data_IF_885600834590
#
_entry.id   IF_885600834590
#
_cell.length_a   1.000
_cell.length_b   1.000
_cell.length_c   1.000
_cell.angle_alpha   90.00
_cell.angle_beta   90.00
_cell.angle_gamma   90.00
#
_symmetry.space_group_name_H-M   'P 1'
#
loop_
_entity.id
_entity.type
_entity.pdbx_description
1 polymer ?
#
# COMPACT_ATOMS: atom_id res chain seq x y z
N UNK A 1 -22.63 -10.99 -7.95
CA UNK A 1 -21.81 -11.41 -6.87
C UNK A 1 -22.17 -11.27 -5.55
N UNK A 2 -23.02 -11.70 -5.11
CA UNK A 2 -22.93 -10.96 -3.40
C UNK A 2 -21.83 -10.90 -2.97
N UNK A 3 -21.58 -12.15 -2.73
CA UNK A 3 -20.11 -11.57 -1.92
C UNK A 3 -19.01 -10.31 -1.97
N UNK A 4 -19.80 -9.67 -3.22
CA UNK A 4 -18.65 -7.75 -3.59
C UNK A 4 -19.80 -7.25 -2.93
N UNK A 5 -21.08 -7.29 -2.85
CA UNK A 5 -22.13 -6.12 -2.12
C UNK A 5 -22.13 -6.17 -0.38
N UNK A 6 -21.66 -7.30 -0.44
CA UNK A 6 -21.39 -8.05 1.51
C UNK A 6 -20.16 -7.23 1.54
N UNK A 7 -18.76 -7.49 0.95
CA UNK A 7 -17.91 -6.91 0.85
C UNK A 7 -17.72 -5.10 1.21
N UNK A 8 -18.60 -4.53 0.27
CA UNK A 8 -18.99 -3.48 0.59
C UNK A 8 -19.09 -3.00 2.06
N UNK A 9 -20.42 -3.55 2.11
CA UNK A 9 -21.42 -3.13 2.93
C UNK A 9 -20.46 -3.49 4.72
N UNK A 10 -19.77 -4.38 4.72
CA UNK A 10 -18.54 -4.91 5.72
C UNK A 10 -17.87 -3.27 5.82
N UNK A 11 -17.16 -3.08 4.52
CA UNK A 11 -16.31 -2.03 4.63
C UNK A 11 -16.71 -0.87 5.10
N UNK A 12 -18.25 -0.38 4.32
CA UNK A 12 -18.77 0.85 5.06
C UNK A 12 -19.01 0.81 6.17
N UNK A 13 -19.94 -0.06 6.80
CA UNK A 13 -19.74 -0.30 8.56
C UNK A 13 -18.90 -0.22 9.18
N UNK A 14 -17.84 -1.23 8.93
CA UNK A 14 -16.15 -1.23 9.88
C UNK A 14 -15.85 0.37 9.81
N UNK A 15 -15.94 1.21 8.68
CA UNK A 15 -15.21 2.42 8.45
C UNK A 15 -15.94 3.44 8.91
N UNK A 16 -17.41 3.46 8.92
CA UNK A 16 -18.21 4.50 10.02
C UNK A 16 -18.12 4.31 10.77
N UNK A 17 -18.00 3.21 12.03
CA UNK A 17 -17.63 2.75 12.71
C UNK A 17 -16.72 3.09 13.58
N UNK A 18 -15.56 3.04 12.92
CA UNK A 18 -14.43 3.09 13.50
C UNK A 18 -14.30 4.88 13.56
N UNK A 19 -14.76 5.36 11.99
CA UNK A 19 -14.95 6.85 11.92
C UNK A 19 -15.74 7.65 13.14
N UNK A 20 -16.92 6.96 13.66
CA UNK A 20 -17.77 7.47 14.61
C UNK A 20 -16.65 7.74 16.01
N UNK A 21 -15.89 6.84 16.33
CA UNK A 21 -15.15 6.48 17.55
C UNK A 21 -14.12 7.12 17.36
N UNK A 22 -13.47 7.86 16.37
CA UNK A 22 -12.09 8.57 15.47
C UNK A 22 -12.62 10.23 16.38
N UNK A 23 -13.58 9.91 15.81
CA UNK A 23 -14.24 11.26 15.81
C UNK A 23 -15.01 12.20 16.99
N UNK A 24 -15.58 11.46 17.66
CA UNK A 24 -16.18 11.66 19.21
C UNK A 24 -14.64 11.31 20.06
N UNK A 25 -13.85 10.79 20.10
CA UNK A 25 -12.85 10.79 20.97
C UNK A 25 -11.71 11.89 20.42
N UNK A 26 -11.49 11.96 19.43
CA UNK A 26 -10.61 12.97 18.94
C UNK A 26 -9.08 12.17 18.44
N UNK A 27 -9.06 10.89 17.94
CA UNK A 27 -8.21 9.51 18.21
C UNK A 27 -7.78 10.15 16.71
N UNK A 28 -6.61 9.67 16.02
CA UNK A 28 -6.06 9.29 14.86
C UNK A 28 -5.54 8.05 14.70
N UNK A 29 -5.08 7.52 16.20
CA UNK A 29 -4.14 5.82 15.82
C UNK A 29 -5.08 5.04 15.69
N UNK A 30 -6.46 4.76 15.63
CA UNK A 30 -7.22 3.96 14.89
C UNK A 30 -6.95 3.76 13.65
N UNK A 31 -6.55 4.86 12.82
CA UNK A 31 -6.82 5.16 11.11
C UNK A 31 -6.81 4.15 10.59
N UNK A 32 -5.39 3.85 10.72
CA UNK A 32 -4.17 2.95 9.81
C UNK A 32 -4.64 1.35 10.43
N UNK A 33 -5.07 1.25 11.84
CA UNK A 33 -5.81 -0.08 12.25
C UNK A 33 -6.90 -0.28 11.48
N UNK A 34 -7.94 0.27 11.94
CA UNK A 34 -8.75 0.90 10.96
C UNK A 34 -8.95 -0.34 9.31
N UNK A 35 -8.19 0.59 8.26
CA UNK A 35 -7.76 0.02 7.11
C UNK A 35 -7.02 -1.59 6.80
N UNK A 36 -6.06 -1.75 7.84
CA UNK A 36 -5.52 -3.08 7.64
C UNK A 36 -6.20 -4.17 8.62
N UNK A 37 -7.09 -4.03 9.48
CA UNK A 37 -7.85 -5.15 9.75
C UNK A 37 -8.97 -5.18 8.98
N UNK A 38 -9.78 -4.16 8.59
CA UNK A 38 -10.81 -4.42 7.40
C UNK A 38 -10.02 -5.32 5.98
N UNK A 39 -9.27 -5.22 5.37
CA UNK A 39 -8.28 -5.90 4.19
C UNK A 39 -8.62 -7.81 5.27
N UNK A 40 -8.01 -7.91 6.57
CA UNK A 40 -8.19 -8.96 6.83
C UNK A 40 -9.27 -9.78 7.13
N UNK A 41 -10.54 -8.75 7.67
CA UNK A 41 -12.15 -9.44 7.74
C UNK A 41 -12.48 -9.42 6.74
N UNK A 42 -12.17 -8.71 5.34
CA UNK A 42 -12.67 -9.01 4.28
C UNK A 42 -12.28 -10.38 3.19
N UNK A 43 -10.80 -10.57 3.67
CA UNK A 43 -10.24 -11.81 3.61
C UNK A 43 -11.01 -13.00 3.80
N UNK A 44 -10.82 -13.34 4.86
CA UNK A 44 -11.01 -14.26 5.95
C UNK A 44 -12.84 -14.58 5.74
N UNK A 45 -13.15 -13.53 5.49
CA UNK A 45 -14.93 -13.78 5.78
C UNK A 45 -15.47 -14.15 4.36
N UNK A 46 -14.91 -13.40 3.55
CA UNK A 46 -15.16 -13.86 2.36
C UNK A 46 -15.02 -15.40 1.57
N UNK A 47 -13.73 -15.73 2.13
CA UNK A 47 -13.18 -17.24 2.32
C UNK A 47 -14.36 -18.15 2.91
N UNK A 48 -14.83 -17.95 4.03
CA UNK A 48 -15.75 -18.46 5.06
C UNK A 48 -17.24 -18.27 4.23
N UNK A 49 -17.60 -17.22 3.78
CA UNK A 49 -19.02 -16.92 3.41
C UNK A 49 -19.41 -17.92 1.57
N UNK A 50 -17.93 -17.88 1.34
CA UNK A 50 -17.42 -18.92 0.01
C UNK A 50 -17.44 -20.30 0.21
N UNK A 51 -17.62 -20.84 1.43
CA UNK A 51 -17.29 -22.21 1.81
C UNK A 51 -16.59 -23.13 1.07
N UNK A 52 -15.49 -22.67 0.35
CA UNK A 52 -14.43 -23.36 -0.78
C UNK A 52 -12.93 -23.01 -0.10
N UNK A 53 -12.49 -24.28 0.96
CA UNK A 53 -11.37 -24.00 1.45
C UNK A 53 -9.96 -24.22 0.12
N UNK A 54 -10.36 -24.53 -0.25
CA UNK A 54 -9.16 -25.27 -1.96
C UNK A 54 -8.00 -24.33 -1.22
N UNK A 55 -6.93 -24.90 -1.71
CA UNK A 55 -5.43 -24.40 -1.23
C UNK A 55 -5.23 -23.20 -2.18
N UNK A 56 -5.39 -23.17 -3.47
CA UNK A 56 -6.01 -21.67 -4.07
C UNK A 56 -6.17 -20.42 -3.33
N UNK A 57 -7.47 -20.68 -2.82
CA UNK A 57 -8.27 -19.73 -1.98
C UNK A 57 -7.67 -19.57 -0.70
N UNK A 58 -7.40 -20.80 -0.27
CA UNK A 58 -6.71 -20.33 0.75
C UNK A 58 -5.24 -19.39 1.07
N UNK A 59 -4.40 -19.86 0.08
CA UNK A 59 -3.12 -18.82 -0.41
C UNK A 59 -3.45 -17.17 -0.83
N UNK A 60 -4.80 -16.83 -1.63
CA UNK A 60 -4.70 -16.07 -2.12
C UNK A 60 -5.30 -15.58 -0.64
N UNK A 61 -5.73 -15.98 0.34
CA UNK A 61 -6.46 -14.89 1.48
C UNK A 61 -5.60 -14.89 2.23
N UNK A 62 -4.79 -16.11 2.54
CA UNK A 62 -2.90 -15.75 3.36
C UNK A 62 -2.48 -14.87 2.42
N UNK A 63 -2.04 -14.13 1.81
CA UNK A 63 -1.17 -13.37 1.23
C UNK A 63 -2.09 -11.58 1.86
N UNK A 64 -3.05 -11.38 1.68
CA UNK A 64 -3.75 -10.71 2.31
C UNK A 64 -3.73 -10.54 3.81
N UNK A 65 -3.94 -11.73 4.50
CA UNK A 65 -3.80 -11.32 5.84
C UNK A 65 -2.44 -11.03 6.33
N UNK A 66 -1.70 -11.83 5.69
CA UNK A 66 0.09 -11.91 6.09
C UNK A 66 0.57 -10.36 5.70
N UNK A 67 0.14 -9.91 4.68
CA UNK A 67 0.41 -7.98 4.16
C UNK A 67 -0.20 -7.56 5.08
N UNK A 68 -1.44 -7.57 5.30
CA UNK A 68 -2.89 -7.07 6.31
C UNK A 68 -1.78 -6.73 8.20
N UNK A 69 -1.33 -7.80 8.25
CA UNK A 69 -0.82 -8.19 9.54
C UNK A 69 0.59 -7.95 10.00
N UNK A 70 1.05 -7.70 8.81
CA UNK A 70 2.62 -7.03 8.81
C UNK A 70 1.90 -5.57 8.86
N UNK A 71 1.56 -4.79 8.08
CA UNK A 71 1.23 -3.53 7.84
C UNK A 71 0.98 -2.65 8.79
N UNK A 72 -0.36 -4.09 9.47
CA UNK A 72 -0.87 -3.18 10.58
C UNK A 72 -0.65 -3.15 12.14
N UNK A 73 0.41 -4.17 12.25
CA UNK A 73 1.08 -3.70 12.95
C UNK A 73 2.45 -3.27 13.29
N UNK A 74 3.11 -2.92 12.04
CA UNK A 74 4.33 -2.20 11.99
C UNK A 74 3.63 -0.20 12.45
N UNK A 75 2.68 -0.48 11.63
CA UNK A 75 1.88 1.18 12.02
C UNK A 75 1.26 1.21 13.62
N UNK A 76 1.13 0.35 13.89
CA UNK A 76 0.90 0.26 15.47
C UNK A 76 2.29 0.32 16.49
N UNK A 77 2.74 -0.41 15.96
CA UNK A 77 4.18 -0.14 16.78
C UNK A 77 4.42 1.45 16.65
N UNK A 78 4.68 1.51 15.47
CA UNK A 78 5.07 2.89 15.16
C UNK A 78 4.08 4.00 16.12
N UNK A 79 3.09 3.87 15.74
CA UNK A 79 2.23 5.01 16.45
C UNK A 79 2.30 4.97 18.23
N UNK A 80 2.83 3.80 18.96
CA UNK A 80 3.06 3.11 20.18
C UNK A 80 4.26 4.47 20.43
N UNK A 81 5.48 4.36 19.75
CA UNK A 81 6.44 5.04 20.22
C UNK A 81 6.49 6.56 19.91
N UNK A 82 5.95 6.93 18.20
CA UNK A 82 5.88 8.29 18.65
C UNK A 82 4.80 9.27 18.78
N UNK A 83 4.25 8.32 19.16
CA UNK A 83 2.60 8.94 20.26
C UNK A 83 1.75 9.57 19.04
N UNK A 84 1.82 10.56 18.19
CA UNK A 84 0.90 10.82 17.22
C UNK A 84 1.09 11.26 16.08
N UNK A 85 0.10 10.86 15.42
CA UNK A 85 0.39 11.26 13.65
C UNK A 85 0.08 12.65 12.98
N UNK A 86 0.71 13.82 12.62
CA UNK A 86 0.68 14.89 12.66
C UNK A 86 -0.62 15.65 11.17
N UNK A 87 -0.21 13.90 10.34
CA UNK A 87 -1.41 14.39 9.18
C UNK A 87 -2.47 14.55 9.33
N UNK A 88 -2.75 14.26 10.52
CA UNK A 88 -4.30 14.55 10.75
C UNK A 88 -4.57 15.70 11.60
N UNK A 89 -3.86 16.20 12.19
CA UNK A 89 -3.81 17.31 13.40
C UNK A 89 -5.41 18.38 12.93
N UNK A 90 -4.93 19.03 12.14
CA UNK A 90 -6.43 20.25 11.12
C UNK A 90 -7.58 19.34 10.48
N UNK A 91 -6.83 18.23 10.15
CA UNK A 91 -8.23 17.48 9.12
C UNK A 91 -9.43 16.71 10.80
N UNK A 92 -9.24 16.00 11.57
CA UNK A 92 -9.79 15.89 12.81
C UNK A 92 -10.51 17.14 13.13
N UNK A 93 -10.14 18.05 13.10
CA UNK A 93 -10.82 19.49 13.44
C UNK A 93 -12.63 19.36 12.79
N UNK A 94 -12.28 19.22 11.42
CA UNK A 94 -13.07 19.64 10.09
C UNK A 94 -13.99 18.12 9.96
N UNK A 95 -14.97 18.10 10.67
CA UNK A 95 -16.20 16.94 10.28
C UNK A 95 -16.20 16.44 8.69
N UNK A 96 -15.98 17.16 8.11
CA UNK A 96 -16.20 16.89 6.29
C UNK A 96 -15.21 16.21 6.08
N UNK A 97 -14.00 17.24 6.45
CA UNK A 97 -12.55 16.78 5.95
C UNK A 97 -12.09 15.75 6.40
N UNK A 98 -12.30 14.91 7.96
CA UNK A 98 -12.15 13.86 8.92
C UNK A 98 -13.31 12.92 7.78
N UNK A 99 -14.44 13.40 7.60
CA UNK A 99 -15.13 11.95 6.94
C UNK A 99 -14.64 11.68 5.37
N UNK A 100 -14.30 12.67 5.01
CA UNK A 100 -14.00 12.66 3.50
C UNK A 100 -12.75 11.58 3.54
N UNK A 101 -11.30 11.66 4.16
CA UNK A 101 -10.45 10.15 4.45
C UNK A 101 -10.84 9.21 4.74
N UNK A 102 -11.99 9.11 5.47
CA UNK A 102 -12.80 7.82 5.71
C UNK A 102 -13.21 7.29 4.72
N UNK A 103 -14.47 7.96 3.51
CA UNK A 103 -14.87 7.55 2.34
C UNK A 103 -13.14 6.96 1.52
N UNK A 104 -12.29 8.08 2.07
CA UNK A 104 -11.10 7.32 0.70
C UNK A 104 -10.51 5.98 1.14
N UNK A 105 -10.61 5.91 2.57
CA UNK A 105 -10.42 4.49 2.98
C UNK A 105 -11.34 3.62 2.81
N UNK A 106 -12.43 3.63 2.78
CA UNK A 106 -13.42 2.70 1.89
C UNK A 106 -13.01 2.03 0.85
N UNK A 107 -12.39 3.38 -0.26
CA UNK A 107 -12.87 3.09 -1.54
C UNK A 107 -11.41 2.21 -2.04
N UNK A 108 -10.49 2.54 -0.98
CA UNK A 108 -9.39 1.59 -1.19
C UNK A 108 -8.97 0.51 -0.24
N UNK A 109 -9.87 -0.04 0.40
CA UNK A 109 -10.19 -1.20 1.38
C UNK A 109 -11.09 -2.14 0.00
N UNK A 110 -11.82 -1.58 -0.49
CA UNK A 110 -12.73 -2.51 -0.91
C UNK A 110 -11.99 -2.25 -2.07
N UNK A 111 -12.25 -1.55 -3.13
CA UNK A 111 -11.23 -1.72 -4.38
C UNK A 111 -10.34 -2.57 -4.23
N UNK A 112 -9.23 -2.35 -3.93
CA UNK A 112 -7.88 -3.64 -3.76
C UNK A 112 -8.14 -5.23 -3.08
N UNK A 113 -9.40 -4.96 -2.49
CA UNK A 113 -10.15 -6.00 -1.60
C UNK A 113 -10.66 -7.12 -3.21
N UNK A 114 -11.28 -6.36 -4.24
CA UNK A 114 -11.94 -7.25 -4.95
C UNK A 114 -11.67 -8.63 -5.52
N UNK A 115 -10.00 -8.37 -6.32
CA UNK A 115 -9.66 -9.62 -6.67
C UNK A 115 -9.78 -11.06 -5.51
N UNK A 116 -9.52 -10.94 -4.50
CA UNK A 116 -9.57 -12.07 -3.81
C UNK A 116 -11.19 -12.20 -3.49
N UNK A 117 -11.95 -11.11 -2.80
CA UNK A 117 -13.12 -11.22 -3.04
C UNK A 117 -14.17 -11.99 -4.23
N UNK A 118 -13.88 -11.19 -5.11
CA UNK A 118 -14.12 -11.93 -6.28
C UNK A 118 -13.84 -13.50 -6.59
N UNK A 119 -12.57 -13.92 -6.32
CA UNK A 119 -12.22 -14.97 -6.33
C UNK A 119 -12.62 -16.19 -5.17
N UNK A 120 -12.71 -15.94 -3.80
CA UNK A 120 -13.03 -16.69 -2.53
C UNK A 120 -15.02 -16.94 -3.03
N UNK A 121 -15.49 -16.07 -3.61
CA UNK A 121 -16.82 -15.98 -4.14
C UNK A 121 -16.96 -16.82 -5.33
N UNK A 122 -15.83 -17.02 -6.57
CA UNK A 122 -16.19 -18.31 -7.38
C UNK A 122 -16.46 -19.56 -7.20
N UNK A 123 -17.54 -20.32 -7.71
CA UNK A 123 -17.58 -22.12 -7.55
C UNK A 123 -16.58 -22.47 -8.53
N UNK A 124 -16.11 -23.69 -8.55
CA UNK A 124 -15.42 -24.33 -9.47
C UNK A 124 -13.82 -25.21 -8.59
N UNK A 125 -13.19 -26.20 -9.23
CA UNK A 125 -12.32 -26.74 -8.74
C UNK A 125 -11.30 -25.86 -9.31
N UNK A 126 -10.03 -25.61 -8.71
CA UNK A 126 -8.82 -25.05 -8.79
C UNK A 126 -7.78 -25.35 -8.63
N UNK A 127 -6.68 -25.28 -9.25
CA UNK A 127 -5.00 -25.97 -9.20
C UNK A 127 -4.28 -24.66 -9.26
N UNK A 128 -2.87 -24.67 -8.69
CA UNK A 128 -1.93 -23.89 -8.91
C UNK A 128 -1.54 -23.99 -10.36
N UNK A 129 -1.61 -23.23 -11.01
CA UNK A 129 -0.80 -23.02 -12.34
C UNK A 129 0.67 -22.35 -12.27
N UNK A 130 1.41 -22.43 -13.57
CA UNK A 130 2.46 -21.21 -13.49
C UNK A 130 2.29 -20.50 -13.04
N UNK A 131 1.46 -19.28 -13.98
CA UNK A 131 1.41 -18.10 -13.40
C UNK A 131 0.46 -17.64 -12.06
N UNK A 132 -0.06 -18.68 -11.44
CA UNK A 132 0.15 -18.95 -10.03
C UNK A 132 1.29 -18.71 -8.97
N UNK A 133 2.43 -19.69 -9.59
CA UNK A 133 3.33 -19.28 -8.93
C UNK A 133 4.51 -17.79 -9.09
N UNK A 134 3.96 -17.32 -10.05
CA UNK A 134 4.62 -16.20 -10.59
C UNK A 134 3.99 -15.15 -9.56
N UNK A 135 2.19 -15.35 -9.51
CA UNK A 135 2.00 -14.18 -8.34
C UNK A 135 2.34 -14.22 -7.23
N UNK A 136 2.35 -15.66 -6.39
CA UNK A 136 3.53 -15.72 -5.51
C UNK A 136 4.76 -15.37 -5.63
N UNK A 137 5.51 -15.27 -6.21
CA UNK A 137 6.80 -14.87 -6.11
C UNK A 137 6.90 -13.66 -6.09
N UNK A 138 6.00 -12.56 -7.07
CA UNK A 138 5.79 -10.92 -7.36
C UNK A 138 5.61 -10.74 -5.62
N UNK A 139 4.76 -11.53 -5.08
CA UNK A 139 4.20 -11.24 -3.85
C UNK A 139 4.82 -11.31 -2.40
N UNK A 140 6.25 -12.14 -2.83
CA UNK A 140 6.88 -12.28 -2.10
C UNK A 140 8.09 -11.18 -1.60
N UNK A 141 8.69 -11.36 -2.83
CA UNK A 141 9.42 -10.37 -3.70
C UNK A 141 9.40 -8.85 -2.82
N UNK A 142 7.72 -8.37 -3.44
CA UNK A 142 7.30 -6.98 -2.79
C UNK A 142 7.23 -6.96 -1.47
N UNK A 143 7.04 -7.95 -0.32
CA UNK A 143 6.46 -8.54 0.80
C UNK A 143 7.92 -7.88 1.18
N UNK A 144 8.71 -8.36 1.06
CA UNK A 144 10.14 -8.43 1.39
C UNK A 144 10.56 -6.54 1.33
N UNK A 145 10.57 -6.75 -0.29
CA UNK A 145 10.89 -5.01 -0.39
C UNK A 145 9.96 -4.19 0.25
N UNK A 146 8.93 -3.95 0.59
CA UNK A 146 8.52 -3.36 1.67
C UNK A 146 8.75 -3.33 2.75
N UNK A 147 8.97 -4.46 3.59
CA UNK A 147 8.93 -4.73 5.02
C UNK A 147 10.62 -4.20 5.40
N UNK A 148 11.34 -4.71 4.47
CA UNK A 148 12.82 -4.01 4.64
C UNK A 148 12.82 -2.34 4.32
N UNK A 149 12.53 -1.67 3.63
CA UNK A 149 12.38 -0.52 3.36
C UNK A 149 11.53 0.28 4.35
N UNK A 150 10.58 -0.39 4.88
CA UNK A 150 9.82 -0.10 5.95
C UNK A 150 10.64 0.04 7.64
N UNK A 151 11.40 -1.21 7.45
CA UNK A 151 12.29 -1.54 8.85
C UNK A 151 13.36 -0.63 9.19
N UNK A 152 14.26 -0.36 7.67
CA UNK A 152 15.09 0.46 7.17
C UNK A 152 14.61 2.44 7.65
N UNK A 153 13.85 2.88 7.29
CA UNK A 153 12.95 3.80 7.27
C UNK A 153 13.13 4.55 8.53
N UNK A 154 12.28 3.41 9.36
CA UNK A 154 11.83 3.50 11.08
C UNK A 154 13.29 3.64 11.60
N UNK A 155 13.92 3.18 12.00
CA UNK A 155 15.50 2.87 12.52
C UNK A 155 15.89 4.04 11.95
N UNK A 156 16.70 4.58 10.44
CA UNK A 156 16.63 5.72 10.43
C UNK A 156 15.75 6.92 11.27
N UNK A 157 15.12 7.11 11.48
CA UNK A 157 14.08 8.14 11.83
C UNK A 157 14.51 7.81 13.52
N UNK A 158 14.92 6.85 14.18
CA UNK A 158 14.68 6.76 15.81
C UNK A 158 16.40 7.54 16.35
N UNK A 159 17.31 7.83 14.99
CA UNK A 159 18.87 8.24 15.24
C UNK A 159 18.74 9.44 14.70
N UNK A 160 17.66 10.20 14.53
CA UNK A 160 17.69 11.58 13.79
C UNK A 160 18.38 12.59 12.53
N UNK A 161 18.78 10.88 11.91
CA UNK A 161 19.41 11.46 10.61
C UNK A 161 18.56 12.54 10.13
N UNK A 162 18.93 13.15 8.95
CA UNK A 162 18.22 14.01 7.75
C UNK A 162 17.43 13.00 6.87
N UNK A 163 17.87 12.70 5.64
CA UNK A 163 16.75 11.85 5.33
C UNK A 163 17.76 10.39 4.82
N UNK A 164 16.64 9.25 5.22
CA UNK A 164 16.93 7.75 4.72
C UNK A 164 17.50 7.43 2.99
N UNK A 165 19.28 7.03 3.10
CA UNK A 165 19.73 6.69 1.79
C UNK A 165 20.53 5.77 2.35
N UNK A 166 20.19 4.74 3.27
CA UNK A 166 20.58 3.49 3.55
C UNK A 166 20.09 2.06 2.71
N UNK A 167 20.71 0.82 2.75
CA UNK A 167 20.30 0.04 2.35
C UNK A 167 19.84 -0.01 0.90
N UNK A 168 18.12 -0.46 0.65
CA UNK A 168 17.28 -0.19 -0.04
C UNK A 168 16.69 0.98 -0.68
N UNK A 169 16.97 2.29 0.35
CA UNK A 169 16.65 3.75 0.40
C UNK A 169 17.79 4.17 -0.18
N UNK A 170 19.10 3.40 -0.97
CA UNK A 170 19.90 3.91 -1.60
C UNK A 170 19.71 3.92 -3.34
N UNK A 171 19.50 2.95 -3.30
CA UNK A 171 19.05 2.48 -5.40
C UNK A 171 17.15 3.04 -5.54
N UNK A 172 15.95 3.35 -4.56
CA UNK A 172 15.30 3.79 -4.71
C UNK A 172 14.76 5.25 -3.34
N UNK A 173 13.85 6.37 -3.96
CA UNK A 173 13.51 7.47 -2.79
C UNK A 173 11.98 6.78 -2.68
N UNK A 174 11.62 5.64 -3.43
CA UNK A 174 10.20 5.21 -2.27
C UNK A 174 10.10 3.53 -2.55
N UNK A 175 10.95 2.52 -1.69
CA UNK A 175 11.12 1.79 -2.38
C UNK A 175 10.01 0.68 -1.34
N UNK A 176 9.54 1.35 0.02
CA UNK A 176 7.99 0.96 0.14
C UNK A 176 6.89 0.77 -0.43
N UNK A 177 6.63 2.23 -1.50
CA UNK A 177 5.55 1.91 -2.06
C UNK A 177 5.62 1.18 -3.39
N UNK A 178 6.79 1.15 -4.20
CA UNK A 178 7.66 0.00 -4.95
C UNK A 178 7.15 -1.57 -4.41
N UNK A 179 6.98 -1.97 -3.39
CA UNK A 179 7.30 -3.16 -2.41
C UNK A 179 5.59 -3.24 -2.82
N UNK A 180 4.90 -2.40 -2.10
CA UNK A 180 3.43 -2.29 -2.26
C UNK A 180 2.73 -2.64 -3.50
N UNK A 181 3.05 -1.74 -4.49
CA UNK A 181 2.45 -2.04 -5.69
C UNK A 181 2.90 -3.69 -6.25
N UNK A 182 4.04 -4.23 -6.30
CA UNK A 182 4.46 -5.06 -6.53
C UNK A 182 3.72 -5.71 -6.00
N UNK A 183 4.09 -6.25 -4.62
CA UNK A 183 3.02 -7.62 -3.67
C UNK A 183 1.60 -7.43 -4.33
N UNK A 184 0.72 -6.30 -4.60
CA UNK A 184 -0.73 -6.27 -4.73
C UNK A 184 -0.14 -6.76 -6.18
N UNK A 185 0.35 -6.50 -7.43
CA UNK A 185 0.25 -6.72 -8.49
C UNK A 185 0.67 -8.31 -8.65
N UNK A 186 0.90 -8.81 -7.48
CA UNK A 186 1.81 -10.59 -7.53
C UNK A 186 -0.13 -11.05 -7.11
N UNK A 187 -0.87 -10.38 -6.17
CA UNK A 187 -2.05 -10.89 -5.43
C UNK A 187 -2.80 -10.73 -7.16
N UNK A 188 -3.13 -10.03 -7.51
CA UNK A 188 -3.56 -9.75 -8.58
C UNK A 188 -3.36 -10.70 -9.41
N UNK A 189 -2.22 -11.06 -10.17
CA UNK A 189 -1.97 -12.04 -11.36
C UNK A 189 -2.30 -13.06 -10.44
N UNK A 190 -1.94 -13.52 -9.88
CA UNK A 190 -2.31 -14.81 -9.02
C UNK A 190 -3.66 -14.98 -8.68
N UNK A 191 -4.95 -14.00 -8.55
CA UNK A 191 -6.23 -14.36 -8.75
C UNK A 191 -6.80 -14.37 -10.34
N UNK A 192 -6.10 -13.79 -11.22
CA UNK A 192 -6.22 -13.29 -12.77
C UNK A 192 -6.21 -15.32 -13.12
N UNK A 193 -5.03 -15.82 -12.75
CA UNK A 193 -4.57 -17.21 -13.09
C UNK A 193 -5.69 -18.12 -12.77
N UNK A 194 -6.36 -17.90 -12.12
CA UNK A 194 -7.79 -18.91 -11.38
C UNK A 194 -8.83 -18.43 -12.00
N UNK A 195 -8.66 -17.37 -12.94
CA UNK A 195 -10.28 -16.84 -14.49
C UNK A 195 -10.99 -15.23 -13.23
N UNK A 196 -10.09 -14.78 -12.46
CA UNK A 196 -11.05 -13.40 -12.07
C UNK A 196 -10.33 -12.50 -13.12
N UNK A 197 -12.05 -12.06 -13.10
CA UNK A 197 -12.49 -10.98 -14.25
C UNK A 197 -11.49 -9.92 -14.54
N UNK A 198 -11.44 -9.53 -15.51
CA UNK A 198 -10.01 -8.54 -15.63
C UNK A 198 -10.93 -6.93 -14.61
N UNK A 199 -12.06 -6.41 -14.36
CA UNK A 199 -12.08 -5.07 -14.36
C UNK A 199 -11.73 -5.44 -13.01
N UNK A 200 -11.26 -6.12 -12.08
CA UNK A 200 -11.13 -6.27 -10.86
C UNK A 200 -9.56 -5.57 -10.68
N UNK A 201 -9.23 -5.48 -11.83
CA UNK A 201 -7.78 -4.58 -11.90
C UNK A 201 -7.91 -3.21 -11.45
N UNK A 202 -8.77 -2.67 -11.06
CA UNK A 202 -9.31 -1.32 -10.75
C UNK A 202 -8.87 -1.45 -9.50
N UNK A 203 -8.44 -1.79 -8.44
CA UNK A 203 -8.22 -1.34 -7.59
C UNK A 203 -6.79 -1.50 -7.23
N UNK A 204 -5.57 -2.09 -8.05
CA UNK A 204 -4.61 -2.04 -8.25
C UNK A 204 -4.10 -0.81 -8.89
N UNK A 205 -5.38 -0.35 -9.92
CA UNK A 205 -4.46 0.89 -10.23
C UNK A 205 -4.90 2.30 -9.52
N UNK A 206 -6.04 1.80 -8.83
CA UNK A 206 -6.29 2.75 -7.74
C UNK A 206 -5.34 3.43 -6.50
N UNK A 207 -4.67 1.88 -6.08
CA UNK A 207 -3.54 2.16 -5.26
C UNK A 207 -2.89 2.90 -5.51
N UNK A 208 -1.84 2.77 -7.00
CA UNK A 208 -1.09 3.44 -8.13
C UNK A 208 -1.03 4.71 -7.78
N UNK A 209 -2.32 5.14 -7.96
CA UNK A 209 -2.92 6.19 -8.49
C UNK A 209 -2.82 7.03 -6.88
N UNK A 210 -2.98 6.38 -5.64
CA UNK A 210 -3.00 6.79 -4.66
C UNK A 210 -1.36 6.92 -4.13
N UNK A 211 -1.04 6.01 -4.23
CA UNK A 211 0.56 5.99 -4.00
C UNK A 211 1.28 7.28 -4.65
N UNK A 212 1.03 7.63 -6.00
CA UNK A 212 1.91 7.97 -6.52
C UNK A 212 1.42 9.82 -6.95
N UNK A 213 -0.68 9.89 -6.74
CA UNK A 213 -0.78 11.17 -7.52
C UNK A 213 -1.65 11.79 -6.25
N UNK A 214 -1.68 11.47 -5.21
CA UNK A 214 -2.65 11.69 -4.37
C UNK A 214 -2.10 12.30 -2.80
N UNK A 215 -1.48 10.75 -2.21
CA UNK A 215 -1.66 10.52 -0.77
C UNK A 215 0.22 10.21 -0.13
N UNK A 216 0.90 9.63 -1.46
CA UNK A 216 1.63 9.25 -1.04
C UNK A 216 3.51 9.99 -1.18
N UNK A 217 3.59 9.70 -2.75
CA UNK A 217 5.25 10.17 -2.98
C UNK A 217 4.43 12.23 -3.29
N UNK A 218 3.90 12.45 -4.06
CA UNK A 218 3.58 14.14 -3.97
C UNK A 218 3.80 14.68 -2.68
N UNK A 219 2.93 14.24 -1.75
CA UNK A 219 3.32 15.16 -0.14
C UNK A 219 4.75 14.51 0.17
N UNK A 220 5.04 13.39 0.14
CA UNK A 220 6.69 13.16 0.93
C UNK A 220 7.91 13.98 -0.14
N UNK A 221 7.60 13.99 -1.05
CA UNK A 221 8.57 14.94 -2.45
C UNK A 221 8.47 16.17 -2.11
N UNK A 222 7.46 16.30 -1.89
CA UNK A 222 7.34 18.18 -1.49
C UNK A 222 7.43 18.63 -0.15
N UNK A 223 7.17 17.84 0.25
CA UNK A 223 7.74 17.82 2.28
C UNK A 223 9.12 17.57 2.41
N UNK A 224 9.82 17.23 1.84
CA UNK A 224 11.33 16.51 1.79
C UNK A 224 12.19 18.28 0.84
N UNK A 225 11.79 18.39 -0.19
CA UNK A 225 12.03 19.54 -0.92
C UNK A 225 11.74 21.09 -0.26
N UNK A 226 11.05 21.19 0.21
CA UNK A 226 10.71 22.02 1.53
C UNK A 226 11.51 21.86 2.79
N UNK A 227 12.08 20.98 3.21
CA UNK A 227 13.01 20.89 4.26
C UNK A 227 14.41 20.45 3.93
N UNK A 228 14.54 20.25 2.53
CA UNK A 228 16.16 19.91 2.09
C UNK A 228 16.67 20.29 0.92
N UNK A 229 15.51 21.12 -0.03
CA UNK A 229 15.14 21.11 -1.38
C UNK A 229 17.30 22.42 -1.17
N UNK A 230 17.46 22.86 -0.16
CA UNK A 230 18.56 23.61 -0.23
C UNK A 230 20.34 23.01 0.31
N UNK A 231 19.82 21.76 0.30
CA UNK A 231 21.05 20.87 0.61
C UNK A 231 21.37 20.04 -0.46
N UNK A 232 22.89 20.75 -1.10
CA UNK A 232 23.72 19.90 -1.98
C UNK A 232 23.71 18.50 -1.85
N UNK A 233 23.75 17.57 -0.97
CA UNK A 233 24.19 16.75 -0.57
C UNK A 233 22.88 16.02 -0.85
N UNK A 234 21.43 16.04 -0.62
CA UNK A 234 19.93 15.92 -0.60
C UNK A 234 19.72 15.89 -2.31
N UNK A 235 20.24 16.80 -3.05
CA UNK A 235 20.03 17.23 -4.14
C UNK A 235 21.02 16.26 -5.08
N UNK A 236 22.09 15.89 -5.01
CA UNK A 236 22.57 15.21 -5.64
C UNK A 236 22.38 14.02 -5.27
N UNK A 237 21.58 12.85 -3.99
CA UNK A 237 21.15 12.20 -3.64
C UNK A 237 19.88 11.88 -4.75
N UNK A 238 18.74 12.76 -5.01
CA UNK A 238 17.74 12.87 -5.88
C UNK A 238 18.34 13.24 -7.54
N UNK A 239 18.96 13.54 -7.30
CA UNK A 239 19.65 13.44 -8.87
C UNK A 239 19.97 12.17 -9.16
N UNK A 240 20.46 10.97 -8.52
CA UNK A 240 21.66 9.98 -9.00
C UNK A 240 20.42 8.67 -8.35
N UNK A 241 19.41 8.67 -7.48
CA UNK A 241 18.40 7.58 -6.85
C UNK A 241 16.88 7.31 -7.54
N UNK A 242 16.39 6.24 -8.58
CA UNK A 242 15.49 6.73 -8.75
C UNK A 242 13.97 6.67 -7.55
N UNK A 243 13.16 7.40 -8.14
CA UNK A 243 12.30 7.69 -7.54
C UNK A 243 11.34 6.89 -6.64
N UNK A 244 10.62 5.64 -7.94
CA UNK A 244 10.18 4.14 -7.21
C UNK A 244 10.59 3.01 -7.71
N UNK A 245 11.11 2.79 -8.98
CA UNK A 245 12.06 1.79 -9.06
C UNK A 245 12.85 0.97 -8.74
N UNK A 246 13.56 0.04 -7.83
CA UNK A 246 14.51 0.32 -7.16
C UNK A 246 15.57 -0.40 -8.16
N UNK A 247 16.48 0.84 -8.62
CA UNK A 247 17.65 0.46 -10.04
C UNK A 247 19.05 1.54 -9.31
N UNK A 248 20.34 0.44 -9.80
CA UNK A 248 21.18 0.85 -9.07
C UNK A 248 21.62 2.54 -9.72
N UNK A 249 22.03 2.85 -8.78
CA UNK A 249 22.71 4.52 -9.15
C UNK A 249 23.51 4.96 -10.27
N UNK A 250 24.55 3.71 -10.60
CA UNK A 250 25.25 3.86 -11.49
C UNK A 250 24.71 3.40 -12.69
N UNK A 251 23.34 2.91 -12.70
CA UNK A 251 22.72 2.58 -14.15
C UNK A 251 21.75 4.44 -14.37
N UNK A 252 21.01 4.70 -12.95
CA UNK A 252 20.31 5.39 -12.85
C UNK A 252 20.71 6.44 -13.57
N UNK A 253 22.27 7.06 -13.08
CA UNK A 253 22.39 8.52 -13.40
C UNK A 253 22.65 8.33 -14.56
N UNK A 254 22.68 7.28 -15.16
CA UNK A 254 22.99 7.75 -17.23
C UNK A 254 21.48 7.84 -17.93
N UNK A 255 20.56 7.05 -17.16
CA UNK A 255 19.49 7.34 -17.62
C UNK A 255 19.13 8.55 -18.18
N UNK A 256 19.04 9.19 -19.92
CA UNK A 256 18.29 10.31 -19.82
C UNK A 256 17.43 10.68 -19.24
N UNK A 257 16.53 11.93 -19.28
CA UNK A 257 15.64 12.79 -18.09
C UNK A 257 14.21 12.51 -18.72
N UNK A 258 14.42 12.32 -20.47
CA UNK A 258 13.34 12.07 -21.27
C UNK A 258 12.73 9.97 -20.67
N UNK A 259 13.52 9.56 -20.50
CA UNK A 259 13.35 8.03 -20.26
C UNK A 259 13.04 8.19 -18.90
N UNK A 260 13.83 8.81 -17.96
CA UNK A 260 12.99 8.70 -16.43
C UNK A 260 11.29 9.01 -16.09
N UNK A 261 11.61 10.38 -16.99
CA UNK A 261 10.01 11.03 -16.77
C UNK A 261 9.16 10.18 -17.65
N UNK A 262 9.16 9.46 -18.44
CA UNK A 262 8.28 8.65 -19.28
C UNK A 262 7.92 6.71 -18.64
N UNK A 263 9.42 6.88 -18.53
CA UNK A 263 9.14 4.98 -18.37
C UNK A 263 9.73 4.65 -16.25
N UNK A 264 10.13 5.81 -15.70
CA UNK A 264 10.40 5.33 -14.81
C UNK A 264 9.41 6.26 -13.49
N UNK A 265 8.83 6.94 -13.85
CA UNK A 265 7.95 7.85 -13.00
C UNK A 265 8.51 8.83 -12.68
N UNK A 266 9.43 8.95 -13.03
CA UNK A 266 10.00 10.25 -12.61
C UNK A 266 9.63 11.99 -13.04
N UNK A 267 8.76 11.82 -12.60
CA UNK A 267 7.37 13.36 -12.72
C UNK A 267 8.20 14.31 -12.30
N UNK A 268 8.03 15.26 -13.55
CA UNK A 268 8.67 17.16 -13.10
C UNK A 268 7.91 17.63 -11.41
N UNK A 269 6.58 16.94 -11.30
CA UNK A 269 5.77 17.55 -10.08
C UNK A 269 6.82 16.90 -8.97
N UNK A 270 7.59 16.14 -9.07
CA UNK A 270 8.30 15.62 -7.76
C UNK A 270 9.91 16.11 -7.44
N UNK A 271 10.14 17.22 -8.73
CA UNK A 271 11.43 18.00 -8.48
C UNK A 271 11.40 19.16 -8.39
#
# INVERSE_FOLDING_TARGET
>A
NNLILISLLITVCMQLCFFAIAYMLKIDKVTDFAGTSNFIVLAAFTLWLGNDFSTPKLLATLMVCLWGLRLGGYLFYRILIWGEDHRFDKMREVFWSFLGFWVYQILWVFLLSLPVTYFNGMAGNFELTNFSYIGITMFGIGFAIESMADYTKFKHKLYGEKWCRTGIWAISRHPNYFGNIFLWSGIYVYCYSHGVALWTIIGLVWITILLLFMSGMNLLEASANLKYGNDAEYNKYKSETSILIPIPNSIYSKIPDTIRRTFLLDFKMYN
#
